data_IF_030714113343
#
_entry.id   IF_030714113343
#
_cell.length_a   1.000
_cell.length_b   1.000
_cell.length_c   1.000
_cell.angle_alpha   90.00
_cell.angle_beta   90.00
_cell.angle_gamma   90.00
#
_symmetry.space_group_name_H-M   'P 1'
#
loop_
_entity.id
_entity.type
_entity.pdbx_description
1 polymer ?
#
# COMPACT_ATOMS: atom_id res chain seq x y z
N UNK A 1 36.44 17.47 -22.48
CA UNK A 1 36.57 15.97 -22.31
C UNK A 1 35.14 16.06 -21.15
N UNK A 2 34.45 15.58 -21.56
CA UNK A 2 32.57 16.02 -21.73
C UNK A 2 32.59 14.06 -20.35
N UNK A 3 32.33 14.25 -19.21
CA UNK A 3 31.87 12.83 -18.66
C UNK A 3 30.34 13.22 -18.34
N UNK A 4 29.32 12.93 -19.53
CA UNK A 4 28.33 12.66 -19.27
C UNK A 4 27.90 11.39 -17.90
N UNK A 5 27.61 11.97 -16.61
CA UNK A 5 26.99 10.44 -15.47
C UNK A 5 25.83 10.66 -15.74
N UNK A 6 25.72 9.78 -16.48
CA UNK A 6 24.14 9.57 -17.05
C UNK A 6 23.96 8.25 -15.85
N UNK A 7 22.52 8.92 -14.66
CA UNK A 7 22.25 7.78 -13.74
C UNK A 7 20.81 7.37 -14.24
N UNK A 8 21.90 5.92 -14.95
CA UNK A 8 20.24 5.17 -15.70
C UNK A 8 20.02 4.00 -14.43
N UNK A 9 19.09 4.50 -14.21
CA UNK A 9 18.01 3.56 -13.46
C UNK A 9 17.33 2.25 -14.51
N UNK A 10 18.34 1.30 -14.01
CA UNK A 10 17.89 0.33 -15.01
C UNK A 10 16.95 -0.94 -13.90
N UNK A 11 15.67 -0.41 -14.55
CA UNK A 11 14.25 -1.35 -14.98
C UNK A 11 14.37 -2.57 -15.35
N UNK A 12 15.28 -3.57 -14.30
CA UNK A 12 15.12 -4.88 -14.63
C UNK A 12 14.00 -5.51 -14.77
N UNK A 13 13.02 -5.11 -15.68
CA UNK A 13 11.71 -6.01 -15.65
C UNK A 13 11.79 -7.86 -15.87
N UNK A 14 11.60 -8.02 -14.89
CA UNK A 14 11.18 -9.73 -14.86
C UNK A 14 9.97 -10.11 -15.72
N UNK A 15 9.72 -10.80 -17.43
CA UNK A 15 9.17 -10.96 -17.40
C UNK A 15 8.64 -12.08 -17.61
N UNK A 16 8.12 -12.69 -15.70
CA UNK A 16 7.79 -13.90 -15.51
C UNK A 16 6.88 -13.82 -14.47
N UNK A 17 5.26 -14.45 -15.41
CA UNK A 17 4.09 -14.32 -14.49
C UNK A 17 3.66 -13.81 -13.32
N UNK A 18 2.99 -12.61 -14.20
CA UNK A 18 2.05 -11.45 -13.12
C UNK A 18 2.39 -11.69 -11.73
N UNK A 19 3.23 -10.99 -10.90
CA UNK A 19 3.80 -11.28 -9.42
C UNK A 19 3.17 -9.82 -9.27
N UNK A 20 2.31 -9.74 -8.52
CA UNK A 20 1.70 -8.37 -7.98
C UNK A 20 3.05 -7.22 -7.81
N UNK A 21 3.09 -6.24 -8.66
CA UNK A 21 4.09 -5.32 -8.19
C UNK A 21 3.79 -4.16 -7.38
N UNK A 22 5.29 -4.74 -6.38
CA UNK A 22 5.28 -3.96 -5.21
C UNK A 22 6.73 -3.29 -5.13
N UNK A 23 6.44 -2.11 -4.60
CA UNK A 23 7.18 -0.61 -4.44
C UNK A 23 7.64 -0.96 -2.80
N UNK A 24 9.12 -0.77 -3.04
CA UNK A 24 9.46 -0.26 -1.56
C UNK A 24 10.24 0.94 -1.34
N UNK A 25 10.11 2.01 -0.54
CA UNK A 25 10.44 3.67 -0.48
C UNK A 25 11.47 3.70 0.96
N UNK A 26 12.42 3.17 1.28
CA UNK A 26 12.85 3.33 2.42
C UNK A 26 14.26 4.30 2.87
N UNK A 27 14.25 5.20 3.59
CA UNK A 27 15.13 6.11 3.58
C UNK A 27 15.13 7.05 4.97
N UNK A 28 15.89 7.66 5.83
CA UNK A 28 16.08 8.24 6.65
C UNK A 28 14.31 9.01 7.00
N UNK A 29 14.55 8.92 8.40
CA UNK A 29 13.18 10.11 8.60
C UNK A 29 13.57 11.57 8.52
N UNK A 30 12.74 12.05 7.82
CA UNK A 30 12.81 13.51 7.31
C UNK A 30 13.39 13.93 6.36
N UNK A 31 13.95 12.72 5.70
CA UNK A 31 14.22 13.05 4.41
C UNK A 31 13.46 13.21 3.13
N UNK A 32 12.03 13.92 3.61
CA UNK A 32 11.00 14.23 2.48
C UNK A 32 10.31 13.36 1.69
N UNK A 33 10.19 11.82 2.42
CA UNK A 33 9.62 10.68 1.19
C UNK A 33 7.84 11.25 1.62
N UNK A 34 7.82 11.09 2.29
CA UNK A 34 6.27 11.32 2.16
C UNK A 34 5.58 12.40 1.24
N UNK A 35 6.65 14.03 1.35
CA UNK A 35 6.04 15.08 0.41
C UNK A 35 6.54 14.54 -0.67
N UNK A 36 7.74 14.13 -1.08
CA UNK A 36 7.81 13.34 -2.28
C UNK A 36 6.87 12.38 -3.10
N UNK A 37 6.09 11.65 -2.36
CA UNK A 37 5.02 11.16 -2.42
C UNK A 37 3.82 11.76 -2.60
N UNK A 38 3.79 12.84 -2.26
CA UNK A 38 2.76 13.64 -2.03
C UNK A 38 2.47 14.66 -3.61
N UNK A 39 3.95 15.03 -3.48
CA UNK A 39 4.03 15.59 -4.57
C UNK A 39 3.80 14.85 -6.37
N UNK A 40 4.38 13.36 -6.30
CA UNK A 40 4.22 12.60 -7.06
C UNK A 40 2.55 12.66 -7.38
N UNK A 41 1.84 12.26 -6.38
CA UNK A 41 0.59 11.53 -6.05
C UNK A 41 -0.25 12.45 -7.05
N UNK A 42 -0.14 14.07 -6.66
CA UNK A 42 -0.88 15.34 -6.86
C UNK A 42 -1.40 15.02 -8.75
N UNK A 43 -0.70 14.66 -9.26
CA UNK A 43 -0.35 14.55 -10.66
C UNK A 43 -1.95 13.53 -11.51
N UNK A 44 -1.97 12.72 -10.19
CA UNK A 44 -2.67 11.59 -10.52
C UNK A 44 -4.14 11.77 -9.68
N UNK A 45 -5.37 11.45 -9.91
CA UNK A 45 -6.73 11.78 -9.49
C UNK A 45 -6.85 10.81 -8.65
N UNK A 46 -7.04 10.74 -7.22
CA UNK A 46 -7.33 9.54 -6.42
C UNK A 46 -8.36 8.72 -6.27
N UNK A 47 -9.38 9.61 -7.43
CA UNK A 47 -11.01 8.84 -7.53
C UNK A 47 -11.35 8.94 -8.76
N UNK A 48 -11.49 8.15 -9.94
CA UNK A 48 -12.28 8.49 -11.15
C UNK A 48 -13.89 8.12 -11.03
N UNK A 49 -14.69 8.95 -11.83
CA UNK A 49 -15.88 8.42 -11.75
C UNK A 49 -16.06 7.97 -13.04
N UNK A 50 -16.41 6.45 -13.88
CA UNK A 50 -16.48 6.25 -14.72
C UNK A 50 -17.97 6.29 -14.74
N UNK A 51 -18.29 6.58 -16.06
CA UNK A 51 -19.62 6.77 -16.64
C UNK A 51 -19.94 6.03 -17.79
N UNK A 52 -20.74 5.14 -17.95
CA UNK A 52 -21.41 4.18 -19.20
C UNK A 52 -22.66 4.32 -19.76
N UNK A 53 -23.39 3.97 -20.59
CA UNK A 53 -24.69 4.29 -20.71
C UNK A 53 -25.60 2.99 -20.33
N UNK A 54 -25.05 1.70 -20.30
CA UNK A 54 -25.40 0.95 -19.52
C UNK A 54 -24.92 0.73 -18.22
N UNK A 55 -24.12 1.11 -17.35
CA UNK A 55 -23.72 1.24 -16.00
C UNK A 55 -23.85 2.20 -15.14
N UNK A 56 -24.48 2.41 -13.81
CA UNK A 56 -24.46 3.43 -12.96
C UNK A 56 -23.08 3.85 -12.73
N UNK A 57 -23.04 4.97 -12.40
CA UNK A 57 -21.77 5.47 -11.99
C UNK A 57 -20.57 4.89 -11.14
N UNK A 58 -19.62 4.30 -11.41
CA UNK A 58 -19.07 3.77 -10.60
C UNK A 58 -17.80 4.37 -10.27
N UNK A 59 -17.67 4.81 -9.05
CA UNK A 59 -16.31 5.24 -8.65
C UNK A 59 -15.00 4.44 -8.69
N UNK A 60 -13.71 3.96 -9.51
CA UNK A 60 -12.38 3.84 -9.06
C UNK A 60 -11.66 4.53 -7.88
N UNK A 61 -11.07 3.84 -7.03
CA UNK A 61 -9.72 4.59 -6.38
C UNK A 61 -8.72 4.42 -6.93
N UNK A 62 -8.18 5.27 -7.39
CA UNK A 62 -6.48 4.39 -8.24
C UNK A 62 -5.63 4.61 -6.82
N UNK A 63 -5.77 5.25 -6.15
CA UNK A 63 -4.93 4.82 -5.03
C UNK A 63 -5.64 5.28 -3.56
N UNK A 64 -4.92 4.52 -2.45
CA UNK A 64 -4.86 5.35 -1.46
C UNK A 64 -3.85 5.26 -0.81
N UNK A 65 -3.70 6.04 0.20
CA UNK A 65 -2.63 6.53 1.29
C UNK A 65 -3.03 6.48 2.40
N UNK A 66 -2.01 5.13 3.16
CA UNK A 66 -2.40 4.59 4.59
C UNK A 66 -1.15 4.89 5.31
N UNK A 67 -1.59 6.04 6.39
CA UNK A 67 -0.53 5.93 7.62
C UNK A 67 -0.81 4.40 8.10
N UNK A 68 0.20 3.78 8.74
CA UNK A 68 0.46 3.14 9.55
C UNK A 68 -0.10 3.31 10.84
N UNK A 69 -1.27 2.93 11.82
CA UNK A 69 -1.35 3.55 13.38
C UNK A 69 0.15 2.67 13.93
N UNK A 70 0.62 3.79 14.91
CA UNK A 70 1.63 3.15 16.07
C UNK A 70 1.32 2.35 17.11
N UNK A 71 2.26 1.21 16.67
CA UNK A 71 1.83 -0.07 17.71
C UNK A 71 0.93 -0.79 17.03
N UNK A 72 1.05 -0.92 16.05
CA UNK A 72 -0.14 -1.12 15.19
C UNK A 72 -0.28 -2.63 15.00
N UNK A 73 -1.47 -3.53 14.79
CA UNK A 73 -2.01 -5.13 14.43
C UNK A 73 -2.58 -4.77 12.78
N UNK A 74 -2.57 -5.63 11.94
CA UNK A 74 -2.65 -6.17 11.26
C UNK A 74 -4.76 -5.74 11.34
N UNK A 75 -5.22 -5.65 12.02
CA UNK A 75 -6.21 -5.67 12.41
C UNK A 75 -7.02 -4.25 12.21
N UNK A 76 -5.71 -3.34 13.02
CA UNK A 76 -6.01 -1.78 12.72
C UNK A 76 -5.24 -1.41 11.80
N UNK A 77 -4.58 -1.97 10.94
CA UNK A 77 -4.29 -1.82 9.83
C UNK A 77 -5.69 -1.99 8.75
N UNK A 78 -6.36 -2.51 8.43
CA UNK A 78 -7.32 -3.32 7.95
C UNK A 78 -8.52 -2.13 8.26
N UNK A 79 -8.72 -1.79 9.78
CA UNK A 79 -9.94 -0.32 9.66
C UNK A 79 -9.13 0.59 9.35
N UNK A 80 -7.39 1.46 9.45
CA UNK A 80 -7.29 2.37 8.70
C UNK A 80 -7.83 2.44 7.23
N UNK A 81 -7.59 1.21 6.44
CA UNK A 81 -7.89 1.12 5.38
C UNK A 81 -9.37 1.63 4.51
N UNK A 82 -10.08 1.05 5.29
CA UNK A 82 -11.47 1.17 5.81
C UNK A 82 -12.24 2.77 5.75
N UNK A 83 -10.97 3.90 6.49
CA UNK A 83 -10.98 4.73 6.57
C UNK A 83 -10.58 5.79 5.92
N UNK A 84 -9.78 4.93 5.02
CA UNK A 84 -8.82 5.83 3.92
C UNK A 84 -9.95 5.86 2.79
N UNK A 85 -10.72 4.67 2.43
CA UNK A 85 -11.79 4.62 1.63
C UNK A 85 -12.79 5.57 1.38
N UNK A 86 -13.24 5.77 2.89
CA UNK A 86 -14.46 6.43 3.24
C UNK A 86 -13.74 8.07 3.03
N UNK A 87 -12.74 8.19 3.21
CA UNK A 87 -11.95 9.39 2.75
C UNK A 87 -12.12 9.70 1.25
N UNK A 88 -11.73 8.92 0.67
CA UNK A 88 -11.24 9.17 -0.78
C UNK A 88 -12.72 9.56 -1.24
N UNK A 89 -14.10 8.57 -0.97
CA UNK A 89 -15.26 8.59 -1.62
C UNK A 89 -15.95 9.93 -1.02
N UNK A 90 -15.41 10.96 -0.16
CA UNK A 90 -15.84 11.94 0.73
C UNK A 90 -16.86 11.25 1.64
N UNK A 91 -17.75 10.25 1.80
CA UNK A 91 -17.95 10.00 2.67
C UNK A 91 -18.21 10.86 4.22
N UNK A 92 -19.34 11.16 4.45
CA UNK A 92 -19.30 12.16 5.47
C UNK A 92 -19.75 11.13 7.23
N UNK A 93 -20.07 10.08 7.08
CA UNK A 93 -19.87 8.73 7.77
C UNK A 93 -19.04 8.00 7.48
N UNK A 94 -18.90 7.17 8.74
CA UNK A 94 -17.40 6.17 8.44
C UNK A 94 -18.75 4.77 7.88
N UNK A 95 -18.46 4.46 6.90
CA UNK A 95 -19.41 3.55 6.20
C UNK A 95 -18.44 2.36 6.34
N UNK A 96 -17.57 2.26 5.10
CA UNK A 96 -16.89 1.00 4.93
C UNK A 96 -15.63 1.12 6.17
N UNK A 97 -15.21 2.31 7.27
CA UNK A 97 -14.18 1.88 8.50
C UNK A 97 -15.33 1.19 9.55
N UNK A 98 -16.78 1.11 9.49
CA UNK A 98 -17.66 0.37 10.56
C UNK A 98 -17.45 -0.96 9.85
N UNK A 99 -17.75 -0.78 8.44
CA UNK A 99 -18.03 -2.59 7.90
C UNK A 99 -16.51 -3.55 8.18
N UNK A 100 -15.53 -2.82 7.99
CA UNK A 100 -14.21 -3.44 8.81
C UNK A 100 -14.62 -3.69 10.18
N UNK A 101 -14.77 -2.77 10.80
CA UNK A 101 -14.65 -3.05 12.51
C UNK A 101 -15.56 -3.76 12.46
N UNK A 102 -16.66 -4.33 12.27
CA UNK A 102 -17.84 -5.27 12.59
C UNK A 102 -16.98 -6.81 12.25
N UNK A 103 -16.67 -7.03 11.34
CA UNK A 103 -15.57 -8.17 11.02
C UNK A 103 -14.78 -8.51 12.51
N UNK A 104 -14.79 -9.63 13.16
CA UNK A 104 -14.35 -9.82 14.48
C UNK A 104 -12.56 -10.60 14.70
N UNK A 105 -12.57 -11.10 13.39
CA UNK A 105 -11.34 -11.52 13.16
C UNK A 105 -10.86 -10.65 11.98
N UNK A 106 -9.17 -11.37 12.26
CA UNK A 106 -7.96 -10.34 11.19
C UNK A 106 -8.53 -10.65 10.16
N UNK A 107 -8.63 -12.60 9.53
CA UNK A 107 -8.97 -12.82 8.35
C UNK A 107 -10.15 -12.40 8.06
N UNK A 108 -11.04 -12.79 8.84
CA UNK A 108 -12.64 -11.55 8.38
C UNK A 108 -12.37 -10.19 7.99
N UNK A 109 -11.91 -9.49 8.56
CA UNK A 109 -11.25 -7.99 8.02
C UNK A 109 -10.46 -8.17 6.95
N UNK A 110 -9.61 -9.09 6.44
CA UNK A 110 -8.37 -9.18 5.22
C UNK A 110 -9.99 -9.43 4.04
N UNK A 111 -11.06 -10.52 4.76
CA UNK A 111 -11.79 -10.82 3.75
C UNK A 111 -12.82 -9.46 3.14
N UNK A 112 -13.37 -8.63 4.08
CA UNK A 112 -13.87 -7.02 3.70
C UNK A 112 -13.07 -6.05 2.89
N UNK A 113 -11.70 -6.48 3.38
CA UNK A 113 -10.62 -5.51 2.48
C UNK A 113 -11.25 -6.37 1.16
N UNK A 114 -10.83 -6.89 0.48
CA UNK A 114 -10.61 -8.03 -0.39
C UNK A 114 -11.96 -7.62 -1.38
N UNK A 115 -12.91 -7.62 -0.99
CA UNK A 115 -14.14 -6.94 -1.61
C UNK A 115 -14.62 -5.76 -1.81
N UNK A 116 -13.86 -4.89 -0.75
CA UNK A 116 -14.08 -3.20 -1.06
C UNK A 116 -12.77 -3.05 -1.83
N UNK A 117 -11.47 -3.77 -2.38
CA UNK A 117 -10.95 -3.37 -3.09
C UNK A 117 -10.99 -3.99 -4.39
N UNK A 118 -12.32 -5.51 -4.79
CA UNK A 118 -12.80 -5.49 -6.08
C UNK A 118 -14.10 -4.50 -6.02
N UNK A 119 -14.67 -4.02 -5.41
CA UNK A 119 -15.57 -3.32 -5.70
C UNK A 119 -15.38 -1.62 -6.11
N UNK A 120 -14.41 -0.88 -5.61
CA UNK A 120 -13.88 -0.22 -5.72
C UNK A 120 -12.59 -0.41 -6.77
N UNK A 121 -12.42 -0.98 -7.49
CA UNK A 121 -11.15 -1.11 -8.68
C UNK A 121 -10.35 -0.76 -8.07
N UNK A 122 -9.23 -0.65 -6.73
CA UNK A 122 -7.97 -0.08 -6.13
C UNK A 122 -7.20 -0.59 -7.05
N UNK A 123 -6.52 0.30 -7.30
CA UNK A 123 -5.09 0.25 -8.43
C UNK A 123 -4.06 -0.15 -7.22
N UNK A 124 -3.41 0.56 -6.05
CA UNK A 124 -2.42 0.81 -5.16
C UNK A 124 -3.34 1.04 -4.02
N UNK A 125 -2.52 0.52 -2.88
CA UNK A 125 -2.42 0.62 -1.42
C UNK A 125 -0.98 1.22 -1.06
N UNK A 126 -1.09 2.45 -0.66
CA UNK A 126 0.45 3.13 0.01
C UNK A 126 0.49 3.01 1.41
N UNK A 127 1.36 1.90 2.24
CA UNK A 127 1.70 2.41 3.31
C UNK A 127 2.70 3.25 3.51
N UNK A 128 2.07 3.99 4.43
CA UNK A 128 3.05 5.21 5.09
C UNK A 128 3.68 5.03 6.38
N UNK A 129 4.67 5.43 6.99
CA UNK A 129 5.17 4.52 8.05
C UNK A 129 5.12 3.80 8.15
N UNK A 130 5.56 2.53 7.79
CA UNK A 130 5.57 1.44 7.56
C UNK A 130 6.13 0.37 8.66
N UNK A 131 7.05 1.15 8.71
CA UNK A 131 7.84 0.56 10.32
C UNK A 131 7.62 1.05 11.90
N UNK A 132 5.90 1.31 11.67
CA UNK A 132 5.05 1.35 12.89
C UNK A 132 4.03 -0.08 13.81
N UNK A 133 3.91 -0.73 11.94
CA UNK A 133 3.50 -2.17 11.96
C UNK A 133 4.28 -3.01 12.60
N UNK A 134 4.48 -3.91 13.89
CA UNK A 134 4.40 -5.00 14.51
C UNK A 134 4.24 -6.42 13.26
N UNK A 135 5.29 -6.48 12.87
CA UNK A 135 5.86 -7.99 12.03
C UNK A 135 6.65 -8.75 12.70
N UNK A 136 6.28 -9.11 14.34
CA UNK A 136 7.30 -9.51 15.39
C UNK A 136 6.21 -10.50 15.77
N UNK A 137 4.85 -10.49 15.75
CA UNK A 137 3.55 -10.80 16.60
C UNK A 137 3.51 -12.62 16.16
N UNK A 138 4.08 -12.86 17.54
CA UNK A 138 3.81 -14.21 17.43
C UNK A 138 2.91 -15.20 16.33
N UNK A 139 1.80 -15.02 15.55
CA UNK A 139 0.88 -14.95 15.28
C UNK A 139 1.32 -14.91 13.34
N UNK A 140 1.77 -16.12 13.09
CA UNK A 140 2.05 -15.69 11.13
C UNK A 140 0.82 -15.52 10.83
N UNK A 141 -0.12 -15.53 11.31
CA UNK A 141 -1.52 -15.45 10.88
C UNK A 141 -1.62 -13.96 10.71
N UNK A 142 -1.08 -13.10 10.73
CA UNK A 142 -1.50 -12.13 10.38
C UNK A 142 -0.07 -11.12 9.44
N UNK A 143 0.48 -11.60 9.26
CA UNK A 143 1.55 -11.18 7.85
C UNK A 143 1.15 -11.84 6.57
N UNK A 144 0.39 -13.17 7.01
CA UNK A 144 0.15 -14.29 5.80
C UNK A 144 -1.38 -13.66 5.30
N UNK A 145 -2.35 -13.25 6.43
CA UNK A 145 -3.44 -12.11 5.83
C UNK A 145 -2.69 -11.28 4.71
N UNK A 146 -2.54 -10.34 5.01
CA UNK A 146 -1.87 -9.56 4.05
C UNK A 146 -1.48 -9.69 2.47
N UNK A 147 -0.70 -10.97 2.59
CA UNK A 147 -0.11 -11.53 1.73
C UNK A 147 -1.72 -12.31 1.01
N UNK A 148 -2.46 -12.60 1.88
CA UNK A 148 -3.62 -13.24 1.08
C UNK A 148 -4.57 -12.26 0.13
N UNK A 149 -4.69 -10.97 0.92
CA UNK A 149 -5.18 -10.01 0.56
C UNK A 149 -4.92 -9.72 -0.82
N UNK A 150 -3.17 -9.57 -0.89
CA UNK A 150 -2.53 -8.87 -2.27
C UNK A 150 -2.62 -10.35 -3.11
N UNK A 151 -2.79 -11.12 -2.89
CA UNK A 151 -2.44 -12.39 -3.95
C UNK A 151 -4.26 -12.70 -4.49
N UNK A 152 -4.93 -12.20 -3.37
CA UNK A 152 -6.71 -12.82 -3.92
C UNK A 152 -6.94 -11.20 -5.03
N UNK A 153 -6.59 -10.12 -4.75
CA UNK A 153 -7.08 -8.79 -5.54
C UNK A 153 -6.27 -8.52 -6.24
N UNK A 154 -4.55 -9.01 -6.76
CA UNK A 154 -3.72 -8.33 -7.45
C UNK A 154 -3.57 -6.87 -7.03
N UNK A 155 -4.36 -6.33 -6.27
CA UNK A 155 -3.48 -4.70 -5.84
C UNK A 155 -2.57 -4.44 -5.90
N UNK A 156 -1.87 -3.60 -6.48
CA UNK A 156 -0.45 -2.87 -6.30
C UNK A 156 -0.44 -2.37 -4.38
N UNK A 157 0.73 -2.65 -3.85
CA UNK A 157 1.53 -2.51 -3.01
C UNK A 157 2.67 -1.85 -2.45
N UNK A 158 2.84 -0.39 -2.40
CA UNK A 158 3.73 0.74 -2.01
C UNK A 158 3.79 0.57 -0.50
N UNK A 159 4.94 0.04 -0.07
CA UNK A 159 6.13 0.10 1.20
C UNK A 159 6.68 1.98 1.41
N UNK A 160 6.27 2.60 2.05
CA UNK A 160 6.92 3.66 2.56
C UNK A 160 7.42 3.71 3.91
N UNK A 161 8.81 3.87 4.43
CA UNK A 161 9.42 3.58 6.08
C UNK A 161 10.29 4.39 5.92
N UNK A 162 11.05 3.65 7.14
CA UNK A 162 12.69 3.92 7.67
C UNK A 162 13.27 2.85 7.25
N UNK A 163 14.75 2.82 7.11
CA UNK A 163 15.52 1.97 7.61
C UNK A 163 15.47 0.78 8.33
N UNK A 164 14.67 0.93 9.61
CA UNK A 164 13.98 0.03 10.73
C UNK A 164 13.28 -0.81 9.84
N UNK A 165 12.23 -0.21 8.84
CA UNK A 165 11.05 -1.20 8.31
C UNK A 165 12.08 -1.85 7.40
N UNK A 166 13.39 -1.75 6.75
CA UNK A 166 13.74 -3.02 5.98
C UNK A 166 13.96 -4.02 7.12
N UNK A 167 14.71 -4.23 7.77
CA UNK A 167 15.13 -5.06 8.80
C UNK A 167 14.35 -6.04 9.70
N UNK A 168 12.78 -5.01 9.69
CA UNK A 168 11.23 -5.97 10.19
C UNK A 168 10.81 -6.98 9.00
N UNK A 169 10.92 -6.21 8.19
CA UNK A 169 9.77 -6.81 6.88
C UNK A 169 10.57 -7.57 6.12
N UNK A 170 12.17 -7.60 5.82
CA UNK A 170 13.01 -8.79 5.21
C UNK A 170 13.30 -9.78 6.03
N UNK A 171 13.47 -10.40 6.70
CA UNK A 171 13.50 -11.53 7.88
C UNK A 171 13.23 -12.63 6.91
N UNK A 172 11.78 -12.10 6.27
CA UNK A 172 10.66 -13.02 5.80
C UNK A 172 11.28 -13.45 4.17
N UNK A 173 11.99 -13.80 3.68
CA UNK A 173 12.49 -14.03 2.28
C UNK A 173 10.89 -13.95 1.02
N UNK A 174 9.79 -14.42 1.45
CA UNK A 174 8.93 -14.43 1.05
C UNK A 174 8.10 -12.74 0.66
N UNK A 175 8.70 -11.90 1.36
CA UNK A 175 8.52 -10.03 0.81
C UNK A 175 9.41 -9.65 0.28
N UNK A 176 10.94 -10.26 -0.02
CA UNK A 176 11.80 -9.83 -1.02
C UNK A 176 11.19 -10.47 -2.60
N UNK A 177 10.66 -11.14 -2.57
CA UNK A 177 10.00 -11.55 -4.25
C UNK A 177 8.63 -10.99 -4.65
N UNK A 178 8.01 -10.15 -3.76
CA UNK A 178 6.79 -9.75 -3.98
C UNK A 178 6.95 -7.98 -4.20
N UNK A 179 7.88 -7.61 -3.45
CA UNK A 179 8.29 -6.34 -3.54
C UNK A 179 9.08 -6.12 -4.27
N UNK A 180 8.66 -5.90 -5.84
CA UNK A 180 9.64 -5.51 -6.64
C UNK A 180 10.64 -5.01 -6.94
N UNK A 181 10.48 -3.65 -6.55
CA UNK A 181 11.32 -2.73 -6.81
C UNK A 181 11.83 -2.28 -5.29
N UNK A 182 13.24 -2.01 -5.28
CA UNK A 182 13.59 -1.17 -3.97
C UNK A 182 14.28 -0.07 -4.66
N UNK A 183 13.94 1.03 -3.69
CA UNK A 183 14.19 2.28 -3.44
C UNK A 183 14.89 2.96 -2.65
N UNK A 184 16.41 3.03 -2.64
CA UNK A 184 16.58 3.94 -1.21
C UNK A 184 16.53 5.68 -1.77
N UNK A 185 16.31 6.01 -0.75
CA UNK A 185 16.18 7.41 -0.77
C UNK A 185 17.25 8.06 0.22
N UNK A 186 18.51 8.23 -0.29
CA UNK A 186 19.39 8.66 0.29
C UNK A 186 19.30 10.42 0.21
N UNK A 187 19.31 10.86 1.58
CA UNK A 187 19.00 12.51 1.96
C UNK A 187 20.00 12.55 1.39
N UNK A 188 20.76 13.51 0.35
CA UNK A 188 21.79 14.19 0.26
C UNK A 188 21.62 16.03 1.43
N UNK A 189 22.40 15.48 2.09
CA UNK A 189 23.09 16.59 3.18
C UNK A 189 23.65 17.57 2.96
#
# INVERSE_FOLDING_TARGET
>A
NDTEDSTHVRLEGNHGAASNAGITLIGYSGCGKSASLEILLSNYPQVIIHKSESFQRFPQIVYLVVVCPANSNFSALYISIGEEIDKALGNLEPVYEQMVKRARTVGEKANVICKLIEMFAIGCIIFDEIQLLDFSGQKESTYESLLTVVNKTKVAIMAVGTEDAYSKMFPNLRMSRRTGAFIEANAYC
#
